data_IF_101865792001
#
_entry.id   IF_101865792001
#
_cell.length_a   1.000
_cell.length_b   1.000
_cell.length_c   1.000
_cell.angle_alpha   90.00
_cell.angle_beta   90.00
_cell.angle_gamma   90.00
#
_symmetry.space_group_name_H-M   'P 1'
#
loop_
_entity.id
_entity.type
_entity.pdbx_description
1 polymer ?
#
# COMPACT_ATOMS: atom_id res chain seq x y z
N UNK A 1 -0.05 -29.80 11.69
CA UNK A 1 -0.25 -28.01 11.79
C UNK A 1 1.07 -27.94 12.21
N UNK A 2 1.89 -27.52 10.86
CA UNK A 2 2.88 -26.25 11.07
C UNK A 2 2.67 -24.90 10.08
N UNK A 3 2.74 -24.02 10.79
CA UNK A 3 2.35 -22.91 10.02
C UNK A 3 3.42 -22.29 8.45
N UNK A 4 2.64 -22.30 7.88
CA UNK A 4 2.82 -21.39 6.57
C UNK A 4 3.65 -20.66 6.09
N UNK A 5 4.02 -19.65 7.14
CA UNK A 5 4.46 -18.45 7.42
C UNK A 5 6.00 -18.75 7.45
N UNK A 6 6.21 -19.74 8.54
CA UNK A 6 8.01 -20.12 8.78
C UNK A 6 8.74 -20.54 7.50
N UNK A 7 8.03 -21.17 6.89
CA UNK A 7 8.37 -21.43 5.46
C UNK A 7 8.67 -20.84 4.26
N UNK A 8 7.79 -19.32 4.09
CA UNK A 8 7.95 -18.34 3.63
C UNK A 8 9.56 -17.47 3.99
N UNK A 9 10.08 -17.54 4.84
CA UNK A 9 11.80 -17.28 5.20
C UNK A 9 12.57 -17.74 5.16
N UNK A 10 12.32 -19.00 5.43
CA UNK A 10 13.53 -19.91 5.59
C UNK A 10 13.72 -20.44 4.06
N UNK A 11 12.76 -20.31 3.11
CA UNK A 11 12.97 -20.33 1.40
C UNK A 11 14.57 -19.31 0.87
N UNK A 12 14.35 -18.21 1.85
CA UNK A 12 14.85 -16.73 1.34
C UNK A 12 16.85 -16.45 1.41
N UNK A 13 16.56 -18.11 2.31
CA UNK A 13 18.38 -17.78 3.00
C UNK A 13 19.13 -19.17 2.33
N UNK A 14 18.36 -19.86 2.06
CA UNK A 14 18.82 -20.95 1.13
C UNK A 14 19.23 -20.73 -0.77
N UNK A 15 18.59 -19.55 -1.20
CA UNK A 15 18.97 -19.23 -2.36
C UNK A 15 20.20 -18.14 -2.29
N UNK A 16 20.31 -17.58 -1.40
CA UNK A 16 21.40 -16.02 -2.05
C UNK A 16 22.56 -16.26 -1.64
N UNK A 17 23.14 -17.91 -2.14
CA UNK A 17 24.34 -18.05 -1.61
C UNK A 17 25.45 -18.65 -3.25
N UNK A 18 24.70 -19.07 -4.55
CA UNK A 18 25.24 -19.37 -5.54
C UNK A 18 24.91 -18.76 -7.02
N UNK A 19 24.09 -17.88 -6.78
CA UNK A 19 23.25 -16.95 -7.66
C UNK A 19 24.34 -16.29 -8.27
N UNK A 20 25.47 -15.66 -7.63
CA UNK A 20 25.74 -14.52 -7.98
C UNK A 20 27.45 -14.74 -7.79
N UNK A 21 28.22 -15.71 -8.66
CA UNK A 21 29.56 -15.43 -8.90
C UNK A 21 30.02 -15.89 -10.36
N UNK A 22 29.38 -17.08 -10.90
CA UNK A 22 30.21 -17.53 -12.12
C UNK A 22 29.13 -16.69 -13.44
N UNK A 23 30.15 -16.81 -14.40
CA UNK A 23 29.91 -15.91 -15.51
C UNK A 23 28.57 -16.78 -16.49
N UNK A 24 27.25 -17.38 -15.54
CA UNK A 24 26.40 -17.85 -16.42
C UNK A 24 25.56 -17.12 -17.04
N UNK A 25 25.43 -17.21 -18.35
CA UNK A 25 24.65 -16.74 -19.28
C UNK A 25 23.02 -16.19 -18.24
N UNK A 26 22.17 -15.59 -18.25
CA UNK A 26 20.70 -15.19 -17.67
C UNK A 26 19.78 -16.33 -18.52
N UNK A 27 19.48 -16.37 -19.79
CA UNK A 27 19.43 -17.67 -20.86
C UNK A 27 19.63 -19.19 -19.95
N UNK A 28 20.85 -19.48 -19.22
CA UNK A 28 21.31 -20.71 -18.58
C UNK A 28 20.45 -20.35 -17.44
N UNK A 29 20.82 -19.69 -16.35
CA UNK A 29 20.30 -19.47 -15.17
C UNK A 29 18.16 -19.84 -15.67
N UNK A 30 17.58 -19.13 -16.45
CA UNK A 30 16.36 -19.45 -17.05
C UNK A 30 15.93 -20.43 -17.37
N UNK A 31 17.47 -21.78 -18.38
CA UNK A 31 17.16 -22.82 -18.28
C UNK A 31 16.97 -23.65 -17.06
N UNK A 32 18.25 -23.57 -15.80
CA UNK A 32 17.71 -24.17 -14.59
C UNK A 32 16.84 -23.98 -13.80
N UNK A 33 16.31 -22.56 -13.91
CA UNK A 33 14.84 -22.68 -13.62
C UNK A 33 13.59 -22.97 -13.65
N UNK A 34 13.58 -23.24 -14.83
CA UNK A 34 12.40 -24.36 -15.70
C UNK A 34 12.45 -25.96 -15.20
N UNK A 35 13.68 -26.24 -14.93
CA UNK A 35 13.75 -27.44 -14.54
C UNK A 35 13.43 -27.63 -12.89
N UNK A 36 13.39 -26.46 -12.04
CA UNK A 36 12.85 -26.74 -10.53
C UNK A 36 12.03 -26.26 -10.68
N UNK A 37 11.22 -25.34 -11.40
CA UNK A 37 9.96 -24.64 -11.08
C UNK A 37 8.72 -24.73 -12.13
N UNK A 38 9.40 -25.91 -13.17
CA UNK A 38 8.46 -26.16 -14.23
C UNK A 38 8.39 -25.03 -15.91
N UNK A 39 7.87 -25.29 -16.55
CA UNK A 39 7.69 -24.71 -17.67
C UNK A 39 6.68 -23.23 -16.80
N UNK A 40 5.80 -23.75 -16.79
CA UNK A 40 5.12 -22.10 -16.78
C UNK A 40 5.20 -21.07 -15.20
N UNK A 41 6.20 -22.12 -14.78
CA UNK A 41 6.56 -21.23 -13.31
C UNK A 41 7.94 -20.51 -12.98
N UNK A 42 8.01 -20.66 -14.30
CA UNK A 42 9.75 -20.10 -14.42
C UNK A 42 10.05 -18.97 -14.71
N UNK A 43 10.71 -17.96 -14.09
CA UNK A 43 10.60 -16.54 -14.65
C UNK A 43 11.39 -16.41 -15.84
N UNK A 44 10.38 -15.75 -16.60
CA UNK A 44 11.38 -15.20 -18.11
C UNK A 44 12.74 -14.85 -18.13
N UNK A 45 13.52 -14.52 -18.35
CA UNK A 45 14.94 -13.77 -18.68
C UNK A 45 15.05 -12.74 -18.25
N UNK A 46 14.04 -11.63 -18.82
CA UNK A 46 13.90 -10.62 -19.00
C UNK A 46 13.45 -10.48 -17.06
N UNK A 47 12.87 -10.80 -16.82
CA UNK A 47 12.15 -11.14 -15.07
C UNK A 47 13.56 -11.34 -14.03
N UNK A 48 14.08 -12.16 -14.39
CA UNK A 48 15.76 -12.52 -13.94
C UNK A 48 16.71 -11.25 -13.60
N UNK A 49 16.72 -11.06 -15.15
CA UNK A 49 17.66 -9.47 -15.50
C UNK A 49 17.11 -8.25 -14.63
N UNK A 50 16.22 -8.11 -14.14
CA UNK A 50 14.95 -7.02 -13.56
C UNK A 50 15.50 -7.39 -12.07
N UNK A 51 15.01 -8.74 -11.42
CA UNK A 51 15.28 -8.76 -10.52
C UNK A 51 17.09 -8.70 -9.61
N UNK A 52 18.13 -9.48 -10.12
CA UNK A 52 19.03 -8.98 -10.43
C UNK A 52 19.59 -7.70 -10.50
N UNK A 53 19.15 -6.50 -11.19
CA UNK A 53 19.65 -5.33 -11.43
C UNK A 53 18.68 -4.64 -10.25
N UNK A 54 17.47 -4.89 -9.59
CA UNK A 54 16.83 -4.60 -8.21
C UNK A 54 17.69 -5.04 -6.94
N UNK A 55 18.66 -6.31 -7.15
CA UNK A 55 19.23 -6.57 -5.95
C UNK A 55 20.47 -5.66 -5.99
N UNK A 56 21.37 -5.63 -7.18
CA UNK A 56 22.64 -5.00 -7.10
C UNK A 56 22.42 -3.56 -6.30
N UNK A 57 21.09 -3.12 -6.95
CA UNK A 57 21.01 -2.12 -6.51
C UNK A 57 20.20 -1.29 -5.08
N UNK A 58 19.74 -2.61 -3.97
CA UNK A 58 18.69 -1.84 -2.99
C UNK A 58 19.29 -3.22 -2.06
N UNK A 59 20.00 -4.26 -2.44
CA UNK A 59 20.30 -5.06 -2.19
C UNK A 59 19.31 -6.15 -1.57
N UNK A 60 17.63 -5.86 -1.76
CA UNK A 60 16.36 -6.39 -2.04
C UNK A 60 15.46 -6.57 -2.84
N UNK A 61 15.06 -8.15 -3.29
CA UNK A 61 14.22 -8.50 -4.10
C UNK A 61 13.11 -8.62 -4.15
N UNK A 62 12.46 -7.67 -3.31
CA UNK A 62 10.93 -7.30 -2.74
C UNK A 62 10.61 -6.52 -3.26
N UNK A 63 9.00 -6.69 -4.18
CA UNK A 63 8.68 -5.67 -4.43
C UNK A 63 8.40 -4.33 -4.26
N UNK A 64 8.97 -3.17 -4.88
CA UNK A 64 8.81 -1.75 -4.70
C UNK A 64 7.29 -1.66 -4.69
N UNK A 65 6.64 -1.26 -3.97
CA UNK A 65 5.37 -0.21 -3.75
C UNK A 65 5.21 0.27 -5.16
N UNK A 66 5.07 0.07 -6.48
CA UNK A 66 4.91 1.24 -7.82
C UNK A 66 4.56 2.69 -7.01
N UNK A 67 5.55 3.90 -7.30
CA UNK A 67 4.71 4.93 -6.96
C UNK A 67 3.88 5.97 -7.84
N UNK A 68 3.08 4.78 -8.13
CA UNK A 68 1.78 5.21 -9.21
C UNK A 68 0.74 5.64 -8.14
N UNK A 69 1.36 7.24 -7.72
CA UNK A 69 0.39 8.39 -7.83
C UNK A 69 -0.41 7.90 -6.05
N UNK A 70 0.21 8.09 -4.67
CA UNK A 70 -0.38 8.79 -3.66
C UNK A 70 -0.57 10.30 -4.84
N UNK A 71 -1.79 10.00 -5.29
CA UNK A 71 -2.77 11.13 -5.44
C UNK A 71 -2.87 12.01 -4.44
N UNK A 72 -1.59 12.96 -3.74
CA UNK A 72 -2.11 13.90 -3.02
C UNK A 72 -2.99 14.61 -3.34
N UNK A 73 -4.39 13.93 -2.80
CA UNK A 73 -5.79 14.81 -3.38
C UNK A 73 -5.36 16.45 -2.68
N UNK A 74 -5.63 17.75 -3.69
CA UNK A 74 -6.00 18.88 -3.12
C UNK A 74 -6.44 19.30 -2.13
N UNK A 75 -7.73 18.34 -1.89
CA UNK A 75 -8.69 19.36 -0.95
C UNK A 75 -7.56 18.53 0.50
N UNK A 76 -6.88 17.54 0.70
CA UNK A 76 -6.69 16.56 1.45
C UNK A 76 -5.42 17.04 2.26
N UNK A 77 -5.38 18.68 2.46
CA UNK A 77 -4.42 19.69 2.82
C UNK A 77 -4.26 19.05 4.84
N UNK A 78 -3.63 18.72 5.26
CA UNK A 78 -3.43 18.49 6.62
C UNK A 78 -4.29 20.29 7.49
N UNK A 79 -4.82 21.15 6.59
CA UNK A 79 -5.59 22.40 7.29
C UNK A 79 -6.58 22.34 6.73
N UNK A 80 -6.85 21.49 5.80
CA UNK A 80 -8.55 21.00 5.61
C UNK A 80 -9.00 20.20 6.52
N UNK A 81 -8.10 19.33 6.99
CA UNK A 81 -8.61 18.33 7.87
C UNK A 81 -8.77 18.90 9.36
N UNK A 82 -7.84 19.47 9.68
CA UNK A 82 -7.47 20.35 11.09
C UNK A 82 -9.37 21.58 11.04
N UNK A 83 -9.58 22.17 10.45
CA UNK A 83 -10.71 22.72 10.14
C UNK A 83 -12.29 21.65 10.26
N UNK A 84 -11.96 20.55 9.38
CA UNK A 84 -13.25 19.77 9.45
C UNK A 84 -13.31 19.01 11.11
N UNK A 85 -12.49 18.60 11.62
CA UNK A 85 -11.97 18.32 12.76
C UNK A 85 -12.51 19.33 13.74
N UNK A 86 -12.27 20.49 13.72
CA UNK A 86 -13.03 21.61 14.50
C UNK A 86 -14.59 21.28 14.32
N UNK A 87 -14.81 21.40 12.79
CA UNK A 87 -16.20 21.59 12.89
C UNK A 87 -16.94 20.55 13.64
N UNK A 88 -16.50 19.03 13.28
CA UNK A 88 -17.56 18.55 13.61
C UNK A 88 -16.92 17.92 15.58
N UNK A 89 -16.09 18.50 16.11
CA UNK A 89 -16.27 18.80 17.31
C UNK A 89 -17.21 19.75 18.32
N UNK A 90 -16.93 20.73 17.54
CA UNK A 90 -17.85 21.55 17.84
C UNK A 90 -19.82 21.52 17.68
N UNK A 91 -19.38 20.52 16.85
CA UNK A 91 -21.05 20.47 16.14
C UNK A 91 -21.34 19.21 15.58
N UNK A 92 -21.02 18.07 16.66
CA UNK A 92 -21.01 16.36 16.38
C UNK A 92 -22.54 16.01 15.20
N UNK A 93 -23.11 16.78 15.52
CA UNK A 93 -24.72 16.43 14.92
C UNK A 93 -25.03 17.13 13.59
N UNK A 94 -24.17 17.95 12.98
CA UNK A 94 -24.72 18.09 11.16
C UNK A 94 -24.39 16.76 10.84
N UNK A 95 -25.59 17.19 9.73
CA UNK A 95 -25.11 16.63 8.52
C UNK A 95 -23.60 16.15 7.50
N UNK A 96 -23.60 15.51 6.62
CA UNK A 96 -22.30 15.43 5.61
C UNK A 96 -22.99 16.25 4.63
N UNK A 97 -24.46 16.76 4.40
CA UNK A 97 -24.64 17.26 3.13
C UNK A 97 -24.44 18.98 3.75
N UNK A 98 -24.63 19.50 4.72
CA UNK A 98 -24.59 21.07 5.34
C UNK A 98 -23.15 21.20 5.85
N UNK A 99 -22.53 19.96 6.19
CA UNK A 99 -21.41 20.43 6.38
C UNK A 99 -20.40 20.43 5.14
N UNK A 100 -20.67 19.79 3.94
CA UNK A 100 -20.38 20.09 2.89
C UNK A 100 -20.66 21.67 2.14
N UNK A 101 -21.65 21.85 2.44
CA UNK A 101 -22.06 23.33 2.09
C UNK A 101 -21.08 24.17 2.88
N UNK A 102 -21.73 24.85 3.90
CA UNK A 102 -20.91 25.48 4.83
C UNK A 102 -19.17 25.22 4.68
N UNK A 103 -18.70 24.29 4.24
CA UNK A 103 -17.02 24.24 4.34
C UNK A 103 -16.46 24.07 3.23
N UNK A 104 -17.81 24.19 1.46
CA UNK A 104 -17.83 24.44 0.63
C UNK A 104 -16.63 23.34 -0.21
N UNK A 105 -16.63 21.99 0.67
CA UNK A 105 -15.84 20.61 0.41
C UNK A 105 -16.92 20.23 -0.40
N UNK A 106 -16.26 19.24 -1.50
CA UNK A 106 -17.23 18.20 -2.54
C UNK A 106 -17.41 16.99 -1.15
N UNK A 107 -18.64 16.40 -1.10
CA UNK A 107 -19.19 15.52 -0.66
C UNK A 107 -18.43 14.18 -0.12
N UNK A 108 -18.32 14.17 -1.34
CA UNK A 108 -17.30 12.65 -1.89
C UNK A 108 -15.84 13.04 -1.13
N UNK A 109 -15.38 13.92 -1.03
CA UNK A 109 -14.06 14.08 -0.47
C UNK A 109 -13.96 14.31 1.26
N UNK A 110 -15.21 14.84 1.34
CA UNK A 110 -15.43 15.36 2.45
C UNK A 110 -15.88 13.30 3.46
N UNK A 111 -16.46 12.60 2.96
CA UNK A 111 -16.81 11.33 3.53
C UNK A 111 -15.40 10.61 2.93
N UNK A 112 -14.58 10.63 2.20
CA UNK A 112 -13.13 10.13 2.22
C UNK A 112 -12.34 10.50 3.99
N UNK A 113 -12.42 11.81 3.93
CA UNK A 113 -11.47 12.76 4.60
C UNK A 113 -12.22 12.27 6.25
N UNK A 114 -13.45 11.97 6.47
CA UNK A 114 -14.03 11.66 7.71
C UNK A 114 -13.49 9.58 8.21
N UNK A 115 -13.92 9.37 6.91
CA UNK A 115 -13.41 7.43 7.09
C UNK A 115 -11.95 7.43 7.78
N UNK A 116 -11.43 8.28 6.32
CA UNK A 116 -9.69 7.79 6.11
C UNK A 116 -9.04 8.40 7.43
N UNK A 117 -8.90 9.37 7.34
CA UNK A 117 -8.76 10.80 8.78
C UNK A 117 -8.83 10.61 9.93
N UNK A 118 -10.05 10.78 9.95
CA UNK A 118 -10.75 11.38 11.54
C UNK A 118 -11.34 10.10 11.66
N UNK A 119 -11.33 8.97 11.40
CA UNK A 119 -12.18 7.80 11.18
C UNK A 119 -13.24 7.93 11.74
N UNK A 120 -14.23 8.65 11.97
CA UNK A 120 -15.32 8.63 11.50
C UNK A 120 -16.83 8.05 10.91
N UNK A 121 -17.99 7.67 11.52
CA UNK A 121 -18.94 7.58 10.48
C UNK A 121 -19.86 8.12 9.68
N UNK A 122 -19.24 8.80 8.82
CA UNK A 122 -19.87 9.91 8.16
C UNK A 122 -21.56 9.44 8.17
N UNK A 123 -22.00 8.81 8.35
CA UNK A 123 -24.09 8.37 8.26
C UNK A 123 -24.40 8.23 9.48
N UNK A 124 -23.80 8.52 10.80
CA UNK A 124 -24.11 8.08 11.91
C UNK A 124 -23.61 9.90 12.67
N UNK A 125 -25.16 10.54 12.73
CA UNK A 125 -24.83 11.66 13.61
C UNK A 125 -24.74 11.45 15.11
N UNK A 126 -23.26 12.13 15.25
CA UNK A 126 -22.71 11.46 16.80
C UNK A 126 -24.03 12.51 17.55
N UNK A 127 -24.69 12.23 18.05
CA UNK A 127 -25.80 12.87 19.09
C UNK A 127 -24.72 12.42 20.37
N UNK A 128 -23.93 13.50 20.47
CA UNK A 128 -23.07 13.94 21.98
C UNK A 128 -24.09 14.92 22.80
N UNK A 129 -25.26 14.42 23.54
CA UNK A 129 -26.24 14.95 24.58
C UNK A 129 -25.24 15.07 25.73
N UNK A 130 -24.27 15.72 26.20
CA UNK A 130 -24.07 16.42 27.44
C UNK A 130 -24.84 17.05 27.59
N UNK A 131 -25.88 16.88 28.42
CA UNK A 131 -26.49 17.57 29.39
C UNK A 131 -25.84 17.71 30.66
N UNK A 132 -25.16 19.29 31.03
CA UNK A 132 -24.56 19.81 32.05
C UNK A 132 -25.07 21.28 31.92
#
# INVERSE_FOLDING_TARGET
MGNLLQLRQDTCVLYSGEITHQRESFAATARHLRTLFGRNNAPTENTIKRIVGKFEAAASAADERSTVRERQSTIRIPETIERLHEHFTAQPSTSTSRASQELEIPRTTLRRILKQDLKMKPYKIQINRFCE
#
